data_IF_144707904904
#
_entry.id   IF_144707904904
#
_cell.length_a   1.000
_cell.length_b   1.000
_cell.length_c   1.000
_cell.angle_alpha   90.00
_cell.angle_beta   90.00
_cell.angle_gamma   90.00
#
_symmetry.space_group_name_H-M   'P 1'
#
loop_
_entity.id
_entity.type
_entity.pdbx_description
1 polymer ?
#
# COMPACT_ATOMS: atom_id res chain seq x y z
N UNK A 1 -14.47 -15.51 4.63
CA UNK A 1 -13.27 -16.29 5.54
C UNK A 1 -12.55 -17.54 5.01
N UNK A 2 -11.70 -17.91 5.11
CA UNK A 2 -10.99 -18.30 4.93
C UNK A 2 -9.65 -18.91 6.07
N UNK A 3 -9.44 -20.03 6.08
CA UNK A 3 -7.92 -20.73 7.47
C UNK A 3 -7.42 -21.05 6.65
N UNK A 4 -5.85 -21.20 6.71
CA UNK A 4 -5.16 -21.76 5.95
C UNK A 4 -3.73 -22.63 6.75
N UNK A 5 -3.93 -23.59 6.60
CA UNK A 5 -3.09 -24.44 7.09
C UNK A 5 -1.12 -24.40 6.65
N UNK A 6 -0.59 -23.78 7.45
CA UNK A 6 1.24 -23.60 7.47
C UNK A 6 1.99 -24.25 7.97
N UNK A 7 2.69 -24.84 7.96
CA UNK A 7 3.29 -25.75 7.18
C UNK A 7 2.92 -27.23 7.61
N UNK A 8 1.87 -27.96 6.54
CA UNK A 8 2.30 -29.33 6.60
C UNK A 8 2.97 -29.97 5.46
N UNK A 9 3.88 -31.22 5.74
CA UNK A 9 4.70 -31.67 4.54
C UNK A 9 3.66 -32.61 4.02
N UNK A 10 3.14 -32.49 2.99
CA UNK A 10 2.17 -33.16 2.07
C UNK A 10 3.17 -34.39 0.80
N UNK A 11 2.68 -35.55 0.82
CA UNK A 11 3.49 -36.27 -0.14
C UNK A 11 3.52 -35.86 -1.72
N UNK A 12 3.94 -35.80 -2.57
CA UNK A 12 4.03 -35.98 -3.83
C UNK A 12 2.60 -36.39 -4.79
N UNK A 13 2.65 -37.97 -4.28
CA UNK A 13 1.44 -38.67 -4.83
C UNK A 13 1.09 -39.82 -3.71
N UNK A 14 -0.28 -39.67 -3.38
CA UNK A 14 -0.52 -41.09 -2.41
C UNK A 14 -1.93 -40.45 -1.66
N UNK A 15 -2.45 -41.33 -0.69
CA UNK A 15 -3.54 -40.98 -0.01
C UNK A 15 -3.43 -40.10 0.85
N UNK A 16 -3.44 -39.10 1.41
CA UNK A 16 -3.06 -37.91 2.12
C UNK A 16 -4.45 -37.89 3.31
N UNK A 17 -4.35 -38.20 4.61
CA UNK A 17 -5.45 -38.58 5.81
C UNK A 17 -5.22 -37.51 6.71
N UNK A 18 -5.41 -36.05 6.80
CA UNK A 18 -5.57 -34.98 7.55
C UNK A 18 -6.16 -34.99 8.76
N UNK A 19 -5.93 -34.74 10.17
CA UNK A 19 -6.96 -34.76 10.66
C UNK A 19 -6.41 -33.67 11.58
N UNK A 20 -7.01 -32.58 11.63
CA UNK A 20 -7.38 -31.40 12.00
C UNK A 20 -7.99 -31.07 13.69
N UNK A 21 -7.08 -31.40 14.84
CA UNK A 21 -7.76 -31.37 16.42
C UNK A 21 -7.17 -30.39 16.90
N UNK A 22 -7.25 -29.02 16.78
CA UNK A 22 -6.67 -27.84 17.30
C UNK A 22 -7.83 -26.60 17.92
N UNK A 23 -7.70 -26.06 19.10
CA UNK A 23 -8.31 -25.09 19.51
C UNK A 23 -7.31 -23.71 20.18
N UNK A 24 -7.93 -22.54 19.56
CA UNK A 24 -7.43 -21.22 20.14
C UNK A 24 -8.06 -20.73 20.36
N UNK A 25 -7.76 -19.14 21.57
CA UNK A 25 -8.87 -18.23 21.24
C UNK A 25 -8.42 -16.88 20.56
N UNK A 26 -9.30 -16.31 19.74
CA UNK A 26 -9.29 -15.26 18.60
C UNK A 26 -8.99 -14.10 20.02
N UNK A 27 -8.17 -13.50 20.62
CA UNK A 27 -8.27 -12.53 21.56
C UNK A 27 -8.38 -11.05 20.30
N UNK A 28 -7.25 -11.01 19.27
CA UNK A 28 -7.36 -9.99 18.33
C UNK A 28 -7.93 -10.37 17.18
N UNK A 29 -8.93 -9.83 16.57
CA UNK A 29 -9.56 -9.82 15.64
C UNK A 29 -8.68 -9.28 14.39
N UNK A 30 -9.42 -9.86 13.06
CA UNK A 30 -9.00 -9.47 11.45
C UNK A 30 -8.85 -8.30 11.71
N UNK A 31 -9.77 -7.20 11.91
CA UNK A 31 -9.47 -5.95 11.41
C UNK A 31 -8.59 -4.85 12.59
N UNK A 32 -8.60 -5.40 14.02
CA UNK A 32 -7.80 -4.78 14.91
C UNK A 32 -5.86 -5.16 14.14
N UNK A 33 -6.03 -6.55 13.68
CA UNK A 33 -4.78 -6.56 12.95
C UNK A 33 -3.86 -6.01 12.36
N UNK A 34 -5.36 -5.87 11.08
CA UNK A 34 -5.26 -5.17 9.66
C UNK A 34 -5.01 -3.19 10.16
N UNK A 35 -5.88 -3.15 10.92
CA UNK A 35 -5.35 -1.45 11.38
C UNK A 35 -3.65 -1.51 11.83
N UNK A 36 -3.23 -2.38 13.13
CA UNK A 36 -2.28 -2.53 13.50
C UNK A 36 -0.98 -2.44 12.05
N UNK A 37 -1.22 -3.34 11.13
CA UNK A 37 -0.27 -3.74 10.53
C UNK A 37 -0.08 -2.41 9.20
N UNK A 38 -1.51 -1.80 8.93
CA UNK A 38 -1.39 -0.58 8.19
C UNK A 38 -0.44 0.38 9.03
N UNK A 39 -0.90 0.81 10.26
CA UNK A 39 -0.11 1.88 10.72
C UNK A 39 1.50 1.71 11.13
N UNK A 40 1.39 0.56 11.30
CA UNK A 40 3.11 0.27 11.44
C UNK A 40 3.57 0.65 9.28
N UNK A 41 3.12 -0.08 8.66
CA UNK A 41 3.47 0.12 7.30
C UNK A 41 3.61 1.64 6.55
N UNK A 42 2.26 2.20 7.49
CA UNK A 42 2.75 3.96 6.94
C UNK A 42 3.73 4.55 8.08
N UNK A 43 3.61 4.22 8.95
CA UNK A 43 4.76 5.22 9.79
C UNK A 43 6.17 4.75 9.67
N UNK A 44 6.59 3.18 9.46
CA UNK A 44 7.94 2.57 9.68
C UNK A 44 8.40 2.43 7.75
N UNK A 45 7.30 2.38 7.12
CA UNK A 45 7.81 1.52 5.94
C UNK A 45 7.55 2.54 4.90
N UNK A 46 6.28 2.63 4.39
CA UNK A 46 5.09 3.36 3.35
C UNK A 46 4.32 4.08 3.17
N UNK A 47 4.13 5.36 2.92
CA UNK A 47 3.05 5.63 3.01
C UNK A 47 2.32 5.13 1.73
N UNK A 48 3.28 4.70 0.72
CA UNK A 48 2.70 3.83 -0.65
C UNK A 48 2.41 2.21 -0.36
N UNK A 49 2.27 1.77 0.60
CA UNK A 49 1.99 0.42 1.18
C UNK A 49 0.83 0.35 1.95
N UNK A 50 -0.39 -0.98 2.07
CA UNK A 50 -1.02 -0.76 3.05
C UNK A 50 -1.21 -2.60 2.94
N UNK A 51 -2.21 -2.66 3.91
CA UNK A 51 -2.44 -3.89 4.45
C UNK A 51 -3.92 -4.36 3.96
N UNK A 52 -4.07 -5.62 2.92
CA UNK A 52 -4.89 -6.18 2.75
C UNK A 52 -5.60 -6.96 3.47
N UNK A 53 -7.19 -7.38 3.84
CA UNK A 53 -7.46 -8.32 4.81
C UNK A 53 -6.83 -9.47 4.83
N UNK A 54 -6.28 -9.72 6.04
CA UNK A 54 -5.55 -10.68 6.38
C UNK A 54 -6.36 -12.05 6.49
N UNK A 55 -5.81 -13.21 6.13
CA UNK A 55 -6.13 -14.55 6.39
C UNK A 55 -5.66 -14.91 7.55
N UNK A 56 -6.60 -15.79 8.52
CA UNK A 56 -6.30 -16.88 9.49
C UNK A 56 -5.09 -18.11 9.08
N UNK A 57 -4.09 -17.69 9.71
CA UNK A 57 -3.31 -18.89 9.38
C UNK A 57 -3.32 -19.99 10.66
N UNK A 58 -2.83 -21.12 10.23
CA UNK A 58 -2.81 -21.93 11.61
C UNK A 58 -1.97 -23.05 11.28
N UNK A 59 -0.40 -22.02 12.27
CA UNK A 59 0.92 -23.61 11.74
C UNK A 59 0.83 -23.11 13.34
N UNK A 60 2.93 -23.57 13.78
CA UNK A 60 2.73 -23.25 15.15
C UNK A 60 2.24 -22.51 15.88
N UNK A 61 2.55 -21.52 15.01
CA UNK A 61 1.58 -20.20 15.98
C UNK A 61 0.92 -19.90 14.89
N UNK A 62 -0.89 -19.33 15.28
CA UNK A 62 -1.71 -18.79 14.43
C UNK A 62 -1.98 -17.11 14.94
N UNK A 63 -2.12 -16.95 13.44
CA UNK A 63 -1.75 -15.84 13.57
C UNK A 63 -3.10 -15.02 11.83
N UNK A 64 -3.06 -13.92 12.33
CA UNK A 64 -3.27 -12.98 11.05
C UNK A 64 -2.87 -12.34 10.08
N UNK A 65 -2.38 -13.50 8.97
CA UNK A 65 -1.45 -12.65 8.15
C UNK A 65 -2.08 -11.93 7.26
N UNK A 66 -1.76 -10.89 7.14
CA UNK A 66 -2.45 -9.47 5.71
C UNK A 66 -0.97 -9.47 4.57
N UNK A 67 -1.40 -9.27 3.50
CA UNK A 67 -0.53 -9.38 2.54
C UNK A 67 -0.29 -7.82 2.55
N UNK A 68 1.17 -7.18 2.29
CA UNK A 68 1.45 -5.69 2.09
C UNK A 68 1.41 -5.08 0.65
N UNK A 69 0.60 -4.61 0.25
CA UNK A 69 0.66 -4.34 -1.19
C UNK A 69 0.66 -3.03 -1.38
N UNK A 70 1.89 -2.16 -2.62
CA UNK A 70 2.17 -1.12 -3.12
C UNK A 70 1.33 -0.61 -4.27
N UNK A 71 1.02 0.75 -3.95
CA UNK A 71 0.11 1.24 -4.78
C UNK A 71 1.12 2.27 -5.10
N UNK A 72 0.84 3.24 -6.44
CA UNK A 72 1.24 4.50 -6.75
C UNK A 72 0.17 5.29 -7.66
N UNK A 73 0.56 6.81 -7.03
CA UNK A 73 -0.26 8.10 -7.10
C UNK A 73 -0.98 7.55 -8.99
N UNK A 74 0.01 7.40 -9.93
CA UNK A 74 -0.43 7.17 -11.52
C UNK A 74 -0.41 5.89 -12.09
N UNK A 75 -0.53 4.97 -11.19
CA UNK A 75 -0.40 3.34 -11.95
C UNK A 75 -1.38 3.00 -10.75
N UNK A 76 -2.19 3.45 -9.92
CA UNK A 76 -2.11 2.70 -8.68
C UNK A 76 -1.85 1.53 -8.37
N UNK A 77 -2.77 0.10 -8.13
CA UNK A 77 -2.44 -1.04 -7.50
C UNK A 77 -1.20 -1.69 -8.31
N UNK A 78 0.02 -1.66 -7.43
CA UNK A 78 0.85 -2.46 -8.46
C UNK A 78 0.84 -3.61 -8.17
N UNK A 79 1.15 -4.20 -6.55
CA UNK A 79 1.37 -5.72 -6.58
C UNK A 79 1.77 -5.97 -5.10
N UNK A 80 1.49 -6.88 -4.48
CA UNK A 80 1.95 -7.64 -2.82
C UNK A 80 4.01 -7.46 -3.02
N UNK A 81 3.97 -6.80 -1.68
CA UNK A 81 5.67 -6.25 -1.28
C UNK A 81 6.28 -7.30 -0.14
N UNK A 82 4.89 -8.15 0.24
CA UNK A 82 5.47 -8.68 1.07
C UNK A 82 3.89 -9.29 2.31
N UNK A 83 4.36 -10.09 3.35
CA UNK A 83 3.15 -9.77 4.36
C UNK A 83 3.17 -9.69 5.78
N UNK A 84 2.62 -9.40 6.43
CA UNK A 84 2.73 -8.75 7.94
C UNK A 84 2.19 -9.76 8.90
N UNK A 85 2.72 -10.36 9.85
CA UNK A 85 1.91 -11.26 10.73
C UNK A 85 1.57 -11.13 12.10
N UNK A 86 0.31 -10.87 12.57
CA UNK A 86 -0.36 -10.73 13.69
C UNK A 86 -0.51 -12.36 14.29
N UNK A 87 0.08 -12.18 15.97
CA UNK A 87 -0.74 -12.97 16.58
C UNK A 87 -2.14 -13.32 17.36
N UNK A 88 -3.01 -14.44 16.48
CA UNK A 88 -4.31 -13.40 17.45
C UNK A 88 -4.47 -13.98 18.75
N UNK A 89 -3.66 -14.31 19.61
CA UNK A 89 -3.99 -14.48 20.86
C UNK A 89 -2.94 -13.03 21.57
N UNK A 90 -2.16 -12.69 21.10
CA UNK A 90 -1.29 -11.33 22.04
C UNK A 90 -1.43 -10.57 21.00
N UNK A 91 -1.51 -10.09 20.18
CA UNK A 91 -1.68 -9.20 19.03
C UNK A 91 -0.01 -8.52 18.69
N UNK A 92 1.19 -9.57 19.05
CA UNK A 92 2.11 -9.01 18.73
C UNK A 92 2.43 -9.38 17.14
N UNK A 93 3.41 -8.50 16.45
CA UNK A 93 3.92 -8.19 15.03
C UNK A 93 4.75 -8.78 14.78
N UNK A 94 5.29 -9.43 13.83
CA UNK A 94 6.49 -9.62 13.47
C UNK A 94 7.32 -8.34 12.64
N UNK A 95 6.90 -7.36 13.23
CA UNK A 95 7.21 -6.57 12.40
C UNK A 95 9.33 -6.16 13.23
N UNK A 96 10.25 -7.27 12.60
CA UNK A 96 11.01 -7.08 12.81
C UNK A 96 11.95 -6.05 11.59
N UNK A 97 13.09 -5.66 11.88
CA UNK A 97 13.51 -4.57 10.97
C UNK A 97 14.27 -5.81 9.88
N UNK A 98 14.69 -6.65 9.50
CA UNK A 98 14.73 -7.64 8.33
C UNK A 98 13.34 -7.85 7.66
N UNK A 99 12.31 -8.20 7.96
CA UNK A 99 11.13 -8.34 7.68
C UNK A 99 10.51 -6.53 6.51
N UNK A 100 11.07 -5.38 7.53
CA UNK A 100 11.23 -4.22 7.11
C UNK A 100 12.04 -3.92 6.07
N UNK A 101 13.39 -4.57 5.71
CA UNK A 101 14.34 -4.30 4.64
C UNK A 101 14.04 -4.91 3.34
N UNK A 102 12.83 -6.61 3.98
CA UNK A 102 12.80 -6.98 2.99
C UNK A 102 11.68 -6.31 1.70
N UNK A 103 10.43 -6.09 2.72
CA UNK A 103 9.33 -5.01 1.92
C UNK A 103 10.03 -4.01 1.22
N UNK A 104 10.73 -2.76 2.00
CA UNK A 104 11.13 -2.16 0.85
C UNK A 104 11.97 -2.56 -0.23
N UNK A 105 12.74 -3.26 -0.16
CA UNK A 105 13.81 -4.19 -1.62
C UNK A 105 13.00 -4.85 -2.45
N UNK A 106 11.40 -5.41 -2.27
CA UNK A 106 10.15 -5.74 -2.75
C UNK A 106 9.51 -4.19 -3.55
N UNK A 107 9.34 -2.97 -3.07
CA UNK A 107 8.84 -2.34 -3.05
C UNK A 107 9.58 -1.36 -4.19
N UNK A 108 10.85 -1.39 -3.92
CA UNK A 108 12.25 -0.68 -5.09
C UNK A 108 12.07 -1.93 -6.29
N UNK A 109 12.05 -2.85 -6.01
CA UNK A 109 12.25 -3.33 -7.43
C UNK A 109 10.60 -3.39 -8.04
N UNK A 110 9.69 -3.32 -7.49
CA UNK A 110 8.22 -2.83 -8.11
C UNK A 110 8.51 -1.18 -8.59
N UNK A 111 9.06 -0.31 -8.01
CA UNK A 111 8.98 0.80 -8.48
C UNK A 111 10.17 1.20 -9.99
N UNK A 112 10.84 0.59 -9.76
CA UNK A 112 11.80 0.12 -11.18
C UNK A 112 10.73 -0.76 -12.26
N UNK A 113 9.62 -1.17 -11.96
CA UNK A 113 9.14 -1.34 -13.20
C UNK A 113 7.69 -0.21 -13.45
N UNK A 114 7.55 0.68 -12.76
CA UNK A 114 6.77 1.56 -12.96
C UNK A 114 6.92 2.59 -14.05
N UNK A 115 5.87 2.86 -14.93
CA UNK A 115 6.31 3.66 -16.34
C UNK A 115 6.78 5.06 -15.36
N UNK A 116 7.22 6.20 -16.01
CA UNK A 116 7.38 7.06 -15.72
C UNK A 116 6.45 7.86 -15.39
N UNK A 117 6.56 8.87 -14.23
CA UNK A 117 5.24 10.12 -14.21
C UNK A 117 5.12 10.44 -14.69
N UNK A 118 4.21 10.67 -15.13
CA UNK A 118 3.92 11.90 -16.73
C UNK A 118 2.62 13.19 -15.65
N UNK A 119 3.01 14.38 -15.22
CA UNK A 119 1.85 15.21 -14.91
C UNK A 119 1.06 15.43 -15.96
N UNK A 120 -0.48 15.12 -15.98
CA UNK A 120 -1.09 16.18 -16.28
C UNK A 120 -1.35 17.35 -16.91
N UNK A 121 -0.64 17.55 -18.53
CA UNK A 121 -0.29 19.08 -18.54
C UNK A 121 -1.33 19.62 -18.60
N UNK A 122 -2.64 19.48 -18.50
CA UNK A 122 -3.70 20.46 -18.43
C UNK A 122 -4.99 19.90 -17.97
N UNK A 123 -5.32 20.23 -17.21
CA UNK A 123 -6.85 19.99 -16.38
C UNK A 123 -8.23 20.48 -17.74
N UNK A 124 -8.52 19.42 -17.83
CA UNK A 124 -9.77 19.87 -19.29
C UNK A 124 -10.95 20.53 -18.77
N UNK A 125 -11.60 21.39 -19.96
CA UNK A 125 -12.15 22.36 -19.60
C UNK A 125 -13.62 22.22 -18.56
N UNK A 126 -13.89 20.63 -18.87
CA UNK A 126 -14.97 20.69 -18.26
C UNK A 126 -14.85 19.88 -16.44
N UNK A 127 -13.63 20.00 -15.68
CA UNK A 127 -13.77 20.17 -14.43
C UNK A 127 -12.63 21.75 -13.96
N UNK A 128 -12.40 22.80 -14.89
CA UNK A 128 -12.42 23.77 -14.52
C UNK A 128 -13.48 24.48 -13.81
N UNK A 129 -13.88 25.35 -12.81
CA UNK A 129 -14.53 26.00 -12.32
C UNK A 129 -15.23 27.04 -12.88
N UNK A 130 -16.55 27.00 -13.46
CA UNK A 130 -16.93 28.08 -14.49
C UNK A 130 -16.98 29.32 -14.08
N UNK A 131 -17.68 29.56 -12.81
CA UNK A 131 -17.56 30.75 -12.19
C UNK A 131 -16.72 31.26 -11.25
N UNK A 132 -15.29 30.98 -11.24
CA UNK A 132 -13.93 31.38 -10.59
C UNK A 132 -13.02 31.95 -12.00
N UNK A 133 -12.44 32.90 -11.85
CA UNK A 133 -12.05 33.08 -12.76
C UNK A 133 -9.97 32.43 -12.75
N UNK A 134 -9.31 32.13 -13.47
CA UNK A 134 -8.31 31.19 -13.22
C UNK A 134 -7.17 32.23 -12.48
N UNK A 135 -6.40 31.23 -11.49
CA UNK A 135 -5.77 32.10 -10.83
C UNK A 135 -4.69 32.61 -11.96
N UNK A 136 -4.17 33.89 -11.62
CA UNK A 136 -3.20 34.71 -12.43
C UNK A 136 -2.07 34.00 -12.82
N UNK A 137 -1.51 33.65 -13.86
CA UNK A 137 -0.42 33.22 -13.97
C UNK A 137 1.14 33.88 -13.65
N UNK A 138 1.71 33.42 -12.89
CA UNK A 138 2.92 33.25 -12.34
C UNK A 138 4.40 33.75 -13.21
N UNK A 139 5.12 34.27 -13.23
CA UNK A 139 6.50 34.45 -13.84
C UNK A 139 7.61 35.05 -13.04
N UNK A 140 8.80 34.49 -13.37
CA UNK A 140 9.84 34.85 -12.86
C UNK A 140 11.03 35.69 -14.11
N UNK A 141 10.72 37.25 -14.08
CA UNK A 141 11.36 37.70 -14.67
C UNK A 141 13.24 37.73 -14.98
N UNK A 142 13.47 38.17 -15.60
CA UNK A 142 15.35 37.68 -15.69
C UNK A 142 16.08 38.31 -15.15
N UNK A 143 15.48 39.49 -14.47
CA UNK A 143 15.94 39.78 -13.07
C UNK A 143 15.24 39.53 -11.79
N UNK A 144 15.15 38.08 -11.77
CA UNK A 144 14.28 37.42 -10.56
C UNK A 144 13.35 37.78 -9.71
N UNK A 145 12.36 39.21 -10.52
CA UNK A 145 10.99 39.66 -9.69
C UNK A 145 10.20 38.53 -10.42
N UNK A 146 9.07 38.63 -9.07
CA UNK A 146 7.68 38.28 -9.80
C UNK A 146 6.91 38.57 -10.49
N UNK A 147 6.55 38.00 -12.09
CA UNK A 147 5.48 38.64 -12.47
C UNK A 147 3.92 38.14 -12.14
N UNK A 148 3.03 39.22 -12.72
CA UNK A 148 1.60 38.38 -12.31
C UNK A 148 0.96 38.77 -14.03
N UNK A 149 0.89 37.76 -14.66
CA UNK A 149 0.13 37.88 -15.94
C UNK A 149 -1.30 37.38 -16.08
N UNK A 150 -2.31 38.58 -15.72
CA UNK A 150 -3.70 37.67 -16.41
C UNK A 150 -4.45 37.48 -17.29
N UNK A 151 -5.34 36.78 -17.41
CA UNK A 151 -5.53 36.38 -18.97
C UNK A 151 -6.20 37.20 -19.50
N UNK A 152 -5.93 38.19 -19.39
CA UNK A 152 -6.38 39.50 -20.68
C UNK A 152 -5.49 39.75 -21.36
N UNK A 153 -3.70 39.44 -20.67
CA UNK A 153 -3.29 39.92 -21.31
C UNK A 153 -2.21 38.99 -22.84
N UNK A 154 -2.82 37.75 -22.63
CA UNK A 154 -2.75 36.83 -23.13
C UNK A 154 -3.63 36.58 -24.70
N UNK A 155 -4.53 37.63 -25.06
CA UNK A 155 -4.71 37.78 -26.63
C UNK A 155 -4.91 38.91 -27.09
N UNK A 156 -3.80 39.74 -26.84
CA UNK A 156 -2.80 40.76 -27.42
C UNK A 156 -1.42 40.54 -27.54
N UNK A 157 -0.89 39.34 -27.77
CA UNK A 157 0.38 39.60 -28.22
C UNK A 157 0.19 38.41 -29.54
#
# INVERSE_FOLDING_TARGET
MAIVLDPYIIPEKGKVELKVNRSFEIKVTAEEARRQINRWLMNEVSLLISADPPTLVVGDQVVWRAPAWISFPHTGRAGMVGAVEVDVSTGAMNNTPELKAEIEHQAEKMAKRQPPYRPKDRVSEQHLAKNVPPAPALYILEDGTLAVVTASEKERA
#
